data_IF_846309455415
#
_entry.id   IF_846309455415
#
_cell.length_a   1.000
_cell.length_b   1.000
_cell.length_c   1.000
_cell.angle_alpha   90.00
_cell.angle_beta   90.00
_cell.angle_gamma   90.00
#
_symmetry.space_group_name_H-M   'P 1'
#
loop_
_entity.id
_entity.type
_entity.pdbx_description
1 polymer ?
#
# COMPACT_ATOMS: atom_id res chain seq x y z
N UNK A 1 -3.33 -0.12 -13.53
CA UNK A 1 -4.90 -0.06 -13.93
C UNK A 1 -4.18 -0.80 -15.10
N UNK A 2 -3.44 -0.18 -16.56
CA UNK A 2 -3.59 -0.66 -17.44
C UNK A 2 -2.66 -2.08 -17.83
N UNK A 3 -1.99 -2.57 -16.98
CA UNK A 3 -1.43 -4.05 -16.63
C UNK A 3 -2.39 -5.05 -16.66
N UNK A 4 -3.97 -4.68 -15.88
CA UNK A 4 -4.53 -5.63 -15.50
C UNK A 4 -6.36 -5.48 -16.62
N UNK A 5 -5.60 -4.60 -17.75
CA UNK A 5 -6.68 -4.94 -18.97
C UNK A 5 -7.83 -3.57 -18.89
N UNK A 6 -7.70 -2.79 -17.91
CA UNK A 6 -8.51 -1.35 -17.60
C UNK A 6 -8.08 -0.58 -18.75
N UNK A 7 -8.87 0.29 -19.46
CA UNK A 7 -8.52 1.90 -20.50
C UNK A 7 -8.83 2.58 -19.12
N UNK A 8 -8.02 3.75 -19.29
CA UNK A 8 -8.03 5.01 -18.46
C UNK A 8 -9.34 5.94 -18.60
N UNK A 9 -9.95 5.99 -19.90
CA UNK A 9 -10.98 6.54 -20.54
C UNK A 9 -12.57 5.64 -20.16
N UNK A 10 -12.49 4.82 -19.81
CA UNK A 10 -13.55 3.46 -18.84
C UNK A 10 -13.78 4.32 -17.31
N UNK A 11 -13.31 4.52 -16.69
CA UNK A 11 -12.91 4.90 -15.41
C UNK A 11 -13.92 6.08 -15.39
N UNK A 12 -15.12 5.81 -14.55
CA UNK A 12 -16.32 6.87 -14.19
C UNK A 12 -15.78 7.18 -12.81
N UNK A 13 -15.45 6.36 -12.30
CA UNK A 13 -15.65 6.10 -10.43
C UNK A 13 -13.86 6.15 -9.95
N UNK A 14 -13.32 6.57 -9.06
CA UNK A 14 -12.27 6.26 -8.52
C UNK A 14 -12.13 6.01 -6.91
N UNK A 15 -10.62 5.18 -6.25
CA UNK A 15 -10.24 5.50 -4.64
C UNK A 15 -10.59 6.68 -4.41
N UNK A 16 -10.16 7.88 -5.12
CA UNK A 16 -10.47 9.61 -4.45
C UNK A 16 -12.01 9.44 -4.11
N UNK A 17 -12.83 9.14 -5.06
CA UNK A 17 -14.35 9.19 -4.90
C UNK A 17 -14.82 8.45 -3.46
N UNK A 18 -14.09 7.23 -3.45
CA UNK A 18 -14.54 6.79 -1.99
C UNK A 18 -13.78 7.37 -0.89
N UNK A 19 -12.33 8.09 -0.78
CA UNK A 19 -12.20 8.13 0.26
C UNK A 19 -12.42 9.79 0.45
N UNK A 20 -12.77 10.32 -0.63
CA UNK A 20 -13.00 12.22 -0.21
C UNK A 20 -15.00 12.07 -0.35
N UNK A 21 -15.30 11.46 -1.09
CA UNK A 21 -16.82 11.56 -1.89
C UNK A 21 -17.62 10.52 -0.71
N UNK A 22 -17.10 9.60 -0.20
CA UNK A 22 -17.83 8.81 0.31
C UNK A 22 -18.19 7.64 -0.04
N UNK A 23 -18.26 7.69 -1.57
CA UNK A 23 -18.94 6.60 -2.75
C UNK A 23 -18.37 5.25 -2.26
N UNK A 24 -19.62 4.16 -1.68
CA UNK A 24 -19.46 3.07 -2.08
C UNK A 24 -18.20 2.23 -2.59
N UNK A 25 -17.21 1.39 -2.03
CA UNK A 25 -16.60 0.66 -2.76
C UNK A 25 -17.32 0.00 -4.13
N UNK A 26 -18.40 -0.46 -3.68
CA UNK A 26 -19.20 -1.40 -4.20
C UNK A 26 -19.78 -1.06 -5.64
N UNK A 27 -19.32 0.28 -5.43
CA UNK A 27 -19.89 1.36 -6.75
C UNK A 27 -18.73 1.99 -7.57
N UNK A 28 -17.69 1.37 -7.03
CA UNK A 28 -16.13 2.23 -7.57
C UNK A 28 -15.24 0.82 -7.89
N UNK A 29 -15.61 -0.41 -7.23
CA UNK A 29 -14.84 -1.62 -7.67
C UNK A 29 -15.32 -1.89 -9.52
N UNK A 30 -14.83 -2.26 -10.31
CA UNK A 30 -14.88 -2.73 -11.33
C UNK A 30 -14.00 -3.97 -11.95
N UNK A 31 -14.97 -5.04 -12.56
CA UNK A 31 -14.33 -6.25 -13.10
C UNK A 31 -13.21 -6.70 -13.67
N UNK A 32 -12.01 -6.54 -13.78
CA UNK A 32 -11.22 -6.96 -14.63
C UNK A 32 -11.39 -8.25 -15.12
N UNK A 33 -10.28 -8.11 -16.35
CA UNK A 33 -9.89 -9.36 -17.37
C UNK A 33 -9.73 -10.42 -16.71
N UNK A 34 -9.15 -10.38 -15.64
CA UNK A 34 -9.02 -12.00 -14.89
C UNK A 34 -10.17 -12.14 -14.34
N UNK A 35 -10.50 -13.52 -14.51
CA UNK A 35 -11.98 -14.06 -13.27
C UNK A 35 -11.33 -13.79 -11.48
N UNK A 36 -11.81 -13.68 -10.81
CA UNK A 36 -12.41 -13.55 -9.65
C UNK A 36 -11.17 -12.11 -9.03
N UNK A 37 -10.69 -11.50 -10.30
CA UNK A 37 -10.59 -10.05 -9.58
C UNK A 37 -11.03 -9.20 -10.02
N UNK A 38 -11.51 -8.13 -9.15
CA UNK A 38 -11.69 -6.68 -9.10
C UNK A 38 -10.74 -5.86 -8.77
N UNK A 39 -10.85 -4.51 -9.48
CA UNK A 39 -9.86 -3.58 -9.30
C UNK A 39 -10.81 -2.14 -9.00
N UNK A 40 -9.86 -1.70 -7.89
CA UNK A 40 -10.47 -0.09 -7.80
C UNK A 40 -9.49 0.78 -8.45
N UNK A 41 -9.66 1.61 -9.44
CA UNK A 41 -9.20 2.29 -9.93
C UNK A 41 -8.72 3.54 -9.23
N UNK A 42 -7.33 3.88 -9.68
CA UNK A 42 -6.93 5.35 -9.18
C UNK A 42 -6.78 6.72 -10.75
N UNK A 43 -6.86 7.82 -10.23
CA UNK A 43 -6.88 8.14 -11.42
C UNK A 43 -5.81 9.45 -10.71
N UNK A 44 -5.62 10.11 -11.76
CA UNK A 44 -4.67 11.62 -11.30
C UNK A 44 -5.63 12.54 -10.17
N UNK A 45 -6.79 12.16 -10.09
CA UNK A 45 -7.29 13.21 -9.07
C UNK A 45 -7.04 12.69 -7.41
N UNK A 46 -6.34 11.56 -7.64
CA UNK A 46 -6.04 10.74 -6.41
C UNK A 46 -4.91 11.93 -5.23
N UNK A 47 -3.98 12.42 -6.89
CA UNK A 47 -2.92 13.09 -6.17
C UNK A 47 -3.78 14.50 -5.60
N UNK A 48 -4.81 14.82 -5.61
CA UNK A 48 -5.32 16.30 -4.45
C UNK A 48 -6.00 15.22 -3.54
N UNK A 49 -6.38 14.37 -3.14
CA UNK A 49 -6.59 13.77 -1.88
C UNK A 49 -5.82 13.95 -1.32
N UNK A 50 -4.22 13.61 -0.92
CA UNK A 50 -3.07 13.89 -0.22
C UNK A 50 -3.65 15.32 0.70
N UNK A 51 -3.67 16.61 0.21
CA UNK A 51 -3.82 17.81 0.54
C UNK A 51 -5.74 17.77 1.06
N UNK A 52 -6.61 16.94 0.38
CA UNK A 52 -8.18 17.39 0.94
C UNK A 52 -8.51 16.89 2.01
N UNK A 53 -7.48 15.35 2.31
CA UNK A 53 -7.14 14.39 3.57
C UNK A 53 -6.83 15.65 4.81
N UNK A 54 -6.45 16.39 4.82
CA UNK A 54 -5.64 17.03 5.79
C UNK A 54 -6.68 17.72 6.55
N UNK A 55 -7.66 18.28 5.73
CA UNK A 55 -8.84 19.21 6.44
C UNK A 55 -9.77 18.15 7.00
N UNK A 56 -10.15 16.66 6.83
CA UNK A 56 -10.83 16.04 6.88
C UNK A 56 -11.29 15.23 8.49
N UNK A 57 -12.36 14.86 8.76
CA UNK A 57 -12.35 13.97 9.95
C UNK A 57 -11.97 12.35 9.94
N UNK A 58 -11.44 12.21 10.55
CA UNK A 58 -10.75 10.82 10.87
C UNK A 58 -9.99 10.31 9.22
N UNK A 59 -9.21 11.40 9.17
CA UNK A 59 -8.29 11.27 7.65
C UNK A 59 -7.55 10.05 7.57
N UNK A 60 -6.97 9.92 8.73
CA UNK A 60 -6.50 8.67 8.93
C UNK A 60 -7.00 7.28 8.31
N UNK A 61 -8.05 7.53 8.77
CA UNK A 61 -9.13 5.84 8.57
C UNK A 61 -10.17 5.93 7.41
N UNK A 62 -10.80 6.68 6.48
CA UNK A 62 -10.75 6.65 5.25
C UNK A 62 -10.69 5.76 4.58
N UNK A 63 -10.07 5.22 4.37
CA UNK A 63 -9.73 3.80 3.50
C UNK A 63 -10.67 2.12 4.20
N UNK A 64 -10.60 2.46 5.78
CA UNK A 64 -10.64 1.86 6.44
C UNK A 64 -12.20 1.33 6.55
N UNK A 65 -12.85 2.80 6.78
CA UNK A 65 -14.44 2.83 6.73
C UNK A 65 -14.56 2.46 5.43
N UNK A 66 -14.05 2.83 4.39
CA UNK A 66 -14.62 2.61 3.16
C UNK A 66 -14.54 1.12 2.94
N UNK A 67 -13.59 0.22 3.34
CA UNK A 67 -13.13 -1.64 3.32
C UNK A 67 -14.78 -2.31 4.20
N UNK A 68 -14.65 -1.71 4.91
CA UNK A 68 -15.49 -2.17 6.48
C UNK A 68 -17.11 -2.80 5.63
N UNK A 69 -17.42 -2.21 5.11
CA UNK A 69 -18.86 -3.01 4.15
C UNK A 69 -18.78 -3.78 3.14
N UNK A 70 -17.69 -4.04 2.79
CA UNK A 70 -16.66 -4.74 1.46
C UNK A 70 -16.28 -6.29 1.30
N UNK A 71 -15.68 -5.41 3.24
CA UNK A 71 -14.53 -6.81 3.79
C UNK A 71 -14.78 -8.46 3.49
N UNK A 72 -15.90 -8.74 3.48
CA UNK A 72 -16.29 -10.04 3.55
C UNK A 72 -16.53 -10.68 2.63
N UNK A 73 -16.73 -9.97 1.27
CA UNK A 73 -17.11 -10.07 -0.07
C UNK A 73 -15.70 -10.61 -0.92
N UNK A 74 -14.59 -10.53 -0.23
CA UNK A 74 -13.04 -11.08 -0.88
C UNK A 74 -12.05 -11.75 0.24
N UNK A 75 -11.24 -12.66 -0.31
CA UNK A 75 -10.86 -13.56 0.02
C UNK A 75 -9.22 -12.23 0.79
N UNK A 76 -8.72 -11.43 -0.18
CA UNK A 76 -7.53 -10.64 -0.08
C UNK A 76 -7.70 -9.28 -0.84
N UNK A 77 -7.50 -8.36 -0.25
CA UNK A 77 -7.63 -7.23 -0.26
C UNK A 77 -6.30 -6.26 -0.98
N UNK A 78 -5.49 -6.02 -1.57
CA UNK A 78 -4.08 -5.64 -2.27
C UNK A 78 -4.59 -3.88 -2.07
N UNK A 79 -3.68 -3.44 -1.06
CA UNK A 79 -3.65 -1.92 -1.88
C UNK A 79 -2.06 -1.50 -1.55
N UNK A 80 -1.89 -1.20 -3.37
CA UNK A 80 -0.64 -0.87 -3.68
C UNK A 80 -0.54 1.38 -3.25
N UNK A 81 0.39 1.38 -2.74
CA UNK A 81 0.92 2.65 -1.99
C UNK A 81 1.84 2.90 -3.18
N UNK A 82 1.65 4.95 -3.05
CA UNK A 82 2.77 5.56 -3.66
C UNK A 82 3.97 5.33 -2.62
N UNK A 83 4.93 5.61 -3.30
CA UNK A 83 6.51 5.71 -2.41
C UNK A 83 6.63 6.67 -1.11
N UNK A 84 5.78 7.48 -1.11
CA UNK A 84 5.47 8.70 -0.13
C UNK A 84 4.77 8.38 1.50
N UNK A 85 5.58 8.86 2.20
CA UNK A 85 4.81 8.65 3.71
C UNK A 85 3.39 9.46 4.03
N UNK A 86 2.95 9.71 3.09
CA UNK A 86 1.73 10.81 3.40
C UNK A 86 0.31 9.98 3.79
N UNK A 87 -0.63 11.19 3.65
CA UNK A 87 -1.88 10.48 4.29
C UNK A 87 -2.66 9.32 3.11
N UNK A 88 -2.13 9.28 2.19
CA UNK A 88 -2.84 7.79 1.43
C UNK A 88 -1.50 6.88 1.86
N UNK A 89 -0.81 6.83 2.30
CA UNK A 89 0.02 5.34 2.89
C UNK A 89 -0.26 4.99 4.45
N UNK A 90 -1.00 6.05 5.32
CA UNK A 90 -1.04 6.48 6.01
C UNK A 90 -2.74 5.65 6.32
N UNK A 91 -3.46 5.87 5.40
CA UNK A 91 -4.52 5.48 4.83
C UNK A 91 -4.51 3.65 4.70
N UNK A 92 -3.92 3.75 4.12
CA UNK A 92 -3.28 1.99 3.45
C UNK A 92 -3.12 1.17 4.51
N UNK A 93 -1.54 1.95 5.51
CA UNK A 93 -1.77 1.15 6.82
C UNK A 93 -2.59 1.24 8.18
N UNK A 94 -3.38 2.12 8.43
CA UNK A 94 -4.54 2.40 9.46
C UNK A 94 -5.71 1.00 9.01
N UNK A 95 -5.67 0.90 7.49
CA UNK A 95 -6.79 0.16 7.10
C UNK A 95 -6.09 -1.79 7.16
N UNK A 96 -5.27 -1.92 6.57
CA UNK A 96 -4.38 -3.13 6.50
C UNK A 96 -4.30 -3.99 7.50
N UNK A 97 -4.23 -5.11 7.69
CA UNK A 97 -3.72 -6.33 8.64
C UNK A 97 -2.42 -6.52 8.66
N UNK A 98 -2.07 -6.58 7.28
CA UNK A 98 -0.54 -6.73 7.62
C UNK A 98 0.31 -6.70 6.30
N UNK A 99 1.25 -5.94 6.32
CA UNK A 99 2.28 -4.87 5.21
C UNK A 99 3.69 -6.05 4.66
N UNK A 100 3.44 -6.05 3.29
CA UNK A 100 4.67 -6.75 2.85
C UNK A 100 5.10 -5.27 2.38
N UNK A 101 6.82 -5.46 2.76
CA UNK A 101 7.44 -4.20 2.43
C UNK A 101 8.39 -4.26 1.18
N UNK A 102 8.53 -3.89 -0.17
CA UNK A 102 9.24 -4.19 -0.72
C UNK A 102 10.64 -3.29 -0.95
N UNK A 103 12.03 -3.54 -1.13
CA UNK A 103 13.10 -2.94 -1.03
C UNK A 103 13.98 -3.09 -1.96
N UNK A 104 14.15 -2.16 -2.74
CA UNK A 104 15.08 -2.19 -3.80
C UNK A 104 16.99 -2.24 -2.97
N UNK A 105 17.60 -2.72 -3.58
CA UNK A 105 18.43 -3.45 -2.90
C UNK A 105 19.91 -2.26 -3.88
N UNK A 106 19.47 -0.89 -3.37
CA UNK A 106 20.14 0.03 -3.81
C UNK A 106 20.64 0.97 -2.39
N UNK A 107 21.52 2.32 -3.18
CA UNK A 107 22.13 2.96 -1.71
C UNK A 107 20.90 3.46 -1.24
N UNK A 108 20.10 4.29 -0.98
CA UNK A 108 18.92 4.46 0.15
C UNK A 108 18.37 3.67 0.48
N UNK A 109 17.94 2.65 0.08
CA UNK A 109 17.04 1.16 0.77
C UNK A 109 16.82 1.45 2.02
N UNK A 110 17.99 1.42 2.93
CA UNK A 110 18.18 1.76 4.18
C UNK A 110 17.07 2.64 5.21
N UNK A 111 17.94 3.85 4.44
CA UNK A 111 16.96 5.22 5.09
C UNK A 111 15.87 5.04 4.55
N UNK A 112 15.48 4.96 3.70
CA UNK A 112 13.96 4.87 3.27
C UNK A 112 13.00 3.77 4.09
N UNK A 113 13.46 2.34 4.25
CA UNK A 113 13.34 1.36 5.53
C UNK A 113 12.93 2.10 6.91
N UNK A 114 13.77 2.58 7.73
CA UNK A 114 13.89 3.03 8.37
C UNK A 114 13.02 4.43 9.07
N UNK A 115 12.35 5.27 7.77
CA UNK A 115 11.23 6.23 7.86
C UNK A 115 9.86 5.61 8.01
N UNK A 116 10.14 4.13 7.37
CA UNK A 116 9.04 3.49 6.93
C UNK A 116 8.62 2.76 8.48
N UNK A 117 9.22 2.18 9.04
CA UNK A 117 9.61 1.42 10.46
C UNK A 117 8.58 2.31 11.27
N UNK A 118 9.37 3.89 11.82
CA UNK A 118 8.82 4.74 12.59
C UNK A 118 7.64 5.16 11.76
N UNK A 119 7.27 4.92 10.76
CA UNK A 119 5.54 5.00 10.24
C UNK A 119 4.72 4.36 10.78
N UNK A 120 5.36 2.65 10.30
CA UNK A 120 4.24 1.70 10.92
C UNK A 120 4.10 1.54 12.46
N UNK A 121 5.34 1.85 13.22
CA UNK A 121 5.31 1.90 14.98
C UNK A 121 4.40 3.03 15.05
N UNK A 122 4.11 4.26 14.41
CA UNK A 122 3.27 5.26 15.13
C UNK A 122 1.72 5.01 14.76
N UNK A 123 2.03 4.29 13.26
CA UNK A 123 0.27 3.39 13.22
C UNK A 123 0.01 2.21 13.79
N UNK A 124 0.25 1.70 14.54
CA UNK A 124 0.52 1.13 15.54
C UNK A 124 0.37 1.24 16.68
N UNK A 125 0.72 2.56 17.23
CA UNK A 125 0.18 3.15 18.21
C UNK A 125 -0.82 3.68 18.66
N UNK A 126 -1.42 4.28 17.52
CA UNK A 126 -2.34 5.74 17.69
C UNK A 126 -3.60 5.11 16.32
N UNK A 127 -3.49 4.24 15.47
CA UNK A 127 -4.58 4.25 14.33
C UNK A 127 -4.83 2.44 14.06
N UNK A 128 -4.21 1.57 13.99
CA UNK A 128 -4.27 0.15 14.10
C UNK A 128 -3.12 -0.40 14.90
N UNK A 129 -3.51 -1.00 16.00
CA UNK A 129 -2.16 -1.88 16.35
C UNK A 129 -2.28 -3.25 16.11
N UNK A 130 -2.99 -3.85 15.54
CA UNK A 130 -3.52 -5.06 14.94
C UNK A 130 -2.80 -5.32 13.52
N UNK A 131 -1.83 -3.95 12.86
CA UNK A 131 -0.82 -3.67 12.09
C UNK A 131 0.51 -5.07 12.18
N UNK A 132 0.75 -5.80 11.39
CA UNK A 132 1.61 -6.72 11.42
C UNK A 132 2.70 -6.29 10.05
N UNK A 133 3.68 -6.65 10.51
CA UNK A 133 4.87 -6.81 8.53
C UNK A 133 4.74 -8.01 8.81
N UNK A 134 3.92 -8.37 7.60
CA UNK A 134 3.78 -9.65 6.71
C UNK A 134 5.44 -10.59 6.38
N UNK A 135 5.99 -9.84 5.95
CA UNK A 135 7.32 -9.80 5.08
C UNK A 135 7.92 -8.79 4.40
N UNK A 136 9.33 -9.28 3.87
CA UNK A 136 9.89 -7.98 3.50
C UNK A 136 10.28 -9.31 1.89
N UNK A 137 10.27 -8.53 0.70
CA UNK A 137 10.49 -8.74 -0.28
C UNK A 137 11.66 -7.68 -0.95
N UNK A 138 13.16 -8.46 -1.33
CA UNK A 138 14.36 -7.68 -1.86
C UNK A 138 13.98 -7.68 -3.27
N UNK A 139 13.81 -6.42 -3.65
CA UNK A 139 13.95 -6.39 -5.36
C UNK A 139 15.05 -5.39 -6.13
N UNK A 140 14.73 -5.94 -6.89
CA UNK A 140 15.84 -5.18 -8.42
C UNK A 140 17.96 -5.53 -7.67
N UNK A 141 17.93 -6.65 -7.21
CA UNK A 141 18.91 -7.62 -6.86
C UNK A 141 20.36 -7.53 -7.84
N UNK A 142 21.22 -7.24 -7.89
CA UNK A 142 22.54 -7.60 -8.38
C UNK A 142 23.47 -7.88 -7.89
N UNK A 143 23.64 -9.39 -7.89
CA UNK A 143 24.88 -10.56 -7.59
C UNK A 143 25.82 -10.09 -7.83
N UNK A 144 26.31 -8.71 -8.77
CA UNK A 144 27.55 -8.08 -9.28
C UNK A 144 28.27 -6.97 -8.60
N UNK A 145 27.36 -6.77 -8.15
CA UNK A 145 27.79 -5.35 -7.13
C UNK A 145 27.67 -5.45 -5.56
N UNK A 146 28.72 -5.26 -4.46
CA UNK A 146 28.73 -5.24 -3.48
C UNK A 146 27.57 -4.43 -2.72
N UNK A 147 27.44 -3.69 -3.10
CA UNK A 147 26.05 -3.09 -2.42
C UNK A 147 24.92 -3.56 -2.61
N UNK A 148 24.44 -4.62 -3.13
CA UNK A 148 22.86 -5.42 -3.19
C UNK A 148 23.03 -5.82 -2.13
N UNK A 149 24.59 -6.50 -2.15
CA UNK A 149 24.82 -7.72 -1.04
C UNK A 149 24.91 -7.20 0.33
N UNK A 150 25.45 -6.26 0.29
CA UNK A 150 25.74 -5.48 1.88
C UNK A 150 24.01 -4.94 2.17
N UNK A 151 23.31 -4.45 1.06
CA UNK A 151 21.93 -4.14 1.81
C UNK A 151 21.23 -5.42 1.85
N UNK A 152 21.29 -6.48 0.93
CA UNK A 152 20.36 -7.69 1.41
C UNK A 152 21.13 -8.20 2.97
N UNK A 153 22.30 -8.37 3.42
CA UNK A 153 22.67 -8.88 4.90
C UNK A 153 22.29 -8.06 5.75
N UNK A 154 21.93 -6.85 5.58
CA UNK A 154 21.90 -5.66 7.13
C UNK A 154 19.97 -5.89 6.73
N UNK A 155 18.98 -5.96 5.23
CA UNK A 155 17.94 -6.49 5.35
C UNK A 155 17.84 -7.98 6.38
N UNK A 156 18.21 -9.02 5.75
CA UNK A 156 18.32 -9.98 6.43
C UNK A 156 18.26 -10.12 7.88
N UNK A 157 19.53 -9.62 8.59
CA UNK A 157 19.95 -9.12 10.01
C UNK A 157 18.65 -8.66 10.72
N UNK A 158 18.14 -7.84 10.17
CA UNK A 158 17.46 -7.01 10.72
C UNK A 158 15.73 -7.66 11.11
N UNK A 159 15.12 -8.26 9.65
CA UNK A 159 14.10 -8.85 9.53
C UNK A 159 14.27 -10.32 9.86
N UNK A 160 15.03 -10.92 9.63
CA UNK A 160 15.10 -12.54 10.23
C UNK A 160 14.01 -13.05 9.15
N UNK A 161 13.78 -14.26 9.70
CA UNK A 161 12.46 -14.78 8.78
C UNK A 161 11.53 -14.25 8.34
N UNK A 162 11.61 -13.04 8.14
CA UNK A 162 10.20 -12.02 7.79
C UNK A 162 10.75 -11.12 5.94
N UNK A 163 11.85 -12.19 5.72
CA UNK A 163 12.44 -11.41 4.51
C UNK A 163 12.41 -13.08 4.10
N UNK A 164 11.61 -12.84 2.55
CA UNK A 164 11.63 -13.70 1.37
C UNK A 164 12.29 -14.00 0.46
N UNK A 165 12.45 -15.78 0.38
CA UNK A 165 13.68 -15.93 -0.30
C UNK A 165 13.99 -16.11 -1.49
N UNK A 166 12.60 -15.37 -2.53
CA UNK A 166 12.82 -15.04 -3.99
C UNK A 166 13.11 -13.74 -3.88
N UNK A 167 13.92 -13.47 -4.69
CA UNK A 167 14.44 -12.11 -4.94
C UNK A 167 14.67 -11.81 -6.71
#
# INVERSE_FOLDING_TARGET
>A
TSGIGLRKSDIKKCIYDALINEVPLSEVAVDSQKPGLQVVPATLKLAGAESELVGMMARDQRLRLALEPVRNDYDYVLVDCPPSLGNLTLNALAAADSVIVPIQCEFYALEGLTQLMRTIQLVQKYSNPRLEIEGVVLTMYDSRTNLSQQVTEEVRKYFQEKVYESI
#
